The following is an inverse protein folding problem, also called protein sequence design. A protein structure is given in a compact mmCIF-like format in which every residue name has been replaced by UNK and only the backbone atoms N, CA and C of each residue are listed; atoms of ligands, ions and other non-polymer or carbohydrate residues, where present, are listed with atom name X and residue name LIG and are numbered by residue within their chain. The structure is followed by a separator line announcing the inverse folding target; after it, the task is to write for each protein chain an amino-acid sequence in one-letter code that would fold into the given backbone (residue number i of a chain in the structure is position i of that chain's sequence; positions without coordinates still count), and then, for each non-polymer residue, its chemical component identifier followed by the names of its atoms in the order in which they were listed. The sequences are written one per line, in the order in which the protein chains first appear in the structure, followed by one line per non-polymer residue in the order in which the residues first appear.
data_IF_356344413108
#
_entry.id   IF_356344413108
#
_cell.length_a   1.000
_cell.length_b   1.000
_cell.length_c   1.000
_cell.angle_alpha   90.00
_cell.angle_beta   90.00
_cell.angle_gamma   90.00
#
_symmetry.space_group_name_H-M   'P 1'
#
loop_
_entity.id
_entity.type
_entity.pdbx_description
1 polymer ?
#
# COMPACT_ATOMS: atom_id res chain seq x y z
N UNK A 1 -8.60 -2.04 11.49
CA UNK A 1 -7.21 -2.90 11.27
C UNK A 1 -7.62 -2.57 9.77
N UNK A 2 -6.33 -1.94 9.09
CA UNK A 2 -6.07 -1.78 7.28
C UNK A 2 -6.01 -2.84 6.92
N UNK A 3 -5.31 -4.04 7.37
CA UNK A 3 -4.88 -5.39 6.76
C UNK A 3 -6.37 -5.92 6.72
N UNK A 4 -7.43 -5.83 7.36
CA UNK A 4 -8.63 -6.05 7.46
C UNK A 4 -9.31 -6.27 6.30
N UNK A 5 -9.17 -5.21 6.20
CA UNK A 5 -10.12 -4.26 4.81
C UNK A 5 -9.21 -4.19 3.16
N UNK A 6 -7.97 -4.31 3.25
CA UNK A 6 -7.23 -4.66 2.31
C UNK A 6 -7.19 -5.97 2.28
N UNK A 7 -7.12 -6.95 3.09
CA UNK A 7 -7.63 -8.33 2.46
C UNK A 7 -8.79 -8.80 2.20
N UNK A 8 -10.13 -8.13 2.66
CA UNK A 8 -11.55 -8.60 2.20
C UNK A 8 -11.48 -8.00 0.69
N UNK A 9 -10.94 -6.98 0.66
CA UNK A 9 -11.18 -6.16 -0.76
C UNK A 9 -9.87 -7.22 -1.70
N UNK A 10 -8.84 -7.45 -1.59
CA UNK A 10 -7.98 -8.51 -2.13
C UNK A 10 -8.63 -9.90 -2.92
N UNK A 11 -9.81 -10.45 -1.60
CA UNK A 11 -10.11 -11.55 -1.62
C UNK A 11 -11.40 -11.39 -2.73
N UNK A 12 -11.84 -10.30 -2.52
CA UNK A 12 -12.91 -10.32 -3.70
C UNK A 12 -12.86 -9.65 -4.80
N UNK A 13 -11.96 -8.48 -5.47
CA UNK A 13 -11.54 -8.18 -6.43
C UNK A 13 -10.67 -8.69 -6.88
N UNK A 14 -9.73 -9.44 -6.15
CA UNK A 14 -8.14 -9.70 -6.78
C UNK A 14 -7.61 -8.81 -7.25
N UNK A 15 -7.13 -8.80 -8.54
CA UNK A 15 -6.00 -8.24 -9.24
C UNK A 15 -6.76 -6.51 -9.50
N UNK A 16 -7.83 -6.79 -9.25
CA UNK A 16 -8.39 -5.40 -9.80
C UNK A 16 -8.11 -4.41 -8.38
N UNK A 17 -7.65 -4.71 -7.35
CA UNK A 17 -7.31 -3.99 -5.80
C UNK A 17 -5.76 -3.12 -6.15
N UNK A 18 -6.09 -1.83 -6.11
CA UNK A 18 -5.10 -0.98 -5.87
C UNK A 18 -4.75 -0.70 -4.65
N UNK A 19 -4.22 -1.21 -3.53
CA UNK A 19 -3.82 -0.69 -2.47
C UNK A 19 -3.23 0.24 -2.13
N UNK A 20 -3.01 1.51 -1.52
CA UNK A 20 -2.79 2.92 -1.26
C UNK A 20 -1.92 2.68 0.33
N UNK A 21 -0.67 2.98 0.97
CA UNK A 21 -0.35 2.74 2.19
C UNK A 21 0.07 4.13 2.38
N UNK A 22 -0.27 5.13 3.16
CA UNK A 22 0.55 6.51 3.57
C UNK A 22 1.29 6.47 4.76
N UNK A 23 1.26 7.63 4.90
CA UNK A 23 2.42 7.88 6.50
C UNK A 23 0.93 7.15 7.85
N UNK A 24 2.02 6.98 8.69
CA UNK A 24 1.39 6.83 9.94
C UNK A 24 2.17 5.73 11.16
N UNK A 25 2.08 5.50 11.91
CA UNK A 25 2.60 4.34 13.13
C UNK A 25 2.02 3.04 13.14
N UNK A 26 2.91 2.50 13.13
CA UNK A 26 3.14 0.82 13.45
C UNK A 26 3.28 0.22 11.90
N UNK A 27 3.04 -1.09 12.32
CA UNK A 27 2.63 -2.10 10.69
C UNK A 27 1.42 -2.48 10.06
N UNK A 28 -0.07 -1.71 10.36
CA UNK A 28 -1.40 -2.40 9.94
C UNK A 28 -1.35 -1.67 8.49
N UNK A 29 -1.43 -2.27 7.58
CA UNK A 29 -1.47 -2.32 6.60
C UNK A 29 -0.39 -3.09 5.60
N UNK A 30 0.75 -3.55 6.28
CA UNK A 30 1.90 -4.11 5.44
C UNK A 30 1.40 -5.43 4.97
N UNK A 31 0.63 -6.20 5.87
CA UNK A 31 0.33 -7.67 5.84
C UNK A 31 -0.61 -7.68 4.63
N UNK A 32 -1.76 -6.49 4.98
CA UNK A 32 -3.00 -6.39 3.60
C UNK A 32 -2.02 -6.01 2.65
N UNK A 33 -1.30 -4.73 2.18
CA UNK A 33 -0.61 -4.96 0.96
C UNK A 33 0.04 -6.47 0.70
N UNK A 34 0.45 -7.34 1.53
CA UNK A 34 0.99 -8.20 0.80
C UNK A 34 -0.38 -9.42 0.49
N UNK A 35 -1.31 -9.99 0.83
CA UNK A 35 -2.74 -10.20 0.65
C UNK A 35 -3.24 -9.88 -0.79
N UNK A 36 -2.91 -8.19 -1.12
CA UNK A 36 -3.23 -7.89 -2.40
C UNK A 36 -2.29 -8.35 -3.65
N UNK A 37 -0.63 -8.52 -3.02
CA UNK A 37 0.36 -8.75 -3.78
C UNK A 37 -0.05 -10.41 -4.17
N UNK A 38 -0.12 -11.45 -3.03
CA UNK A 38 -0.78 -12.66 -3.41
C UNK A 38 -1.76 -12.84 -4.32
N UNK A 39 -2.81 -11.91 -4.78
CA UNK A 39 -3.90 -11.83 -5.55
C UNK A 39 -3.32 -11.18 -6.71
N UNK A 40 -2.49 -11.06 -6.80
CA UNK A 40 -1.90 -10.70 -7.91
C UNK A 40 -2.38 -9.09 -8.37
N UNK A 41 -2.74 -8.43 -7.25
CA UNK A 41 -3.21 -6.39 -7.22
C UNK A 41 -2.17 -5.78 -6.86
N UNK A 42 -2.01 -4.56 -6.93
CA UNK A 42 -1.04 -3.67 -7.27
C UNK A 42 -1.08 -2.92 -5.74
N UNK A 43 0.12 -2.04 -5.50
CA UNK A 43 0.49 -1.22 -4.13
C UNK A 43 1.54 -0.54 -4.49
N UNK A 44 1.15 1.20 -3.78
CA UNK A 44 1.64 2.30 -3.77
C UNK A 44 2.00 2.17 -2.39
N UNK A 45 2.77 2.82 -2.38
CA UNK A 45 3.53 3.28 -0.59
C UNK A 45 4.16 4.78 -0.60
N UNK A 46 3.76 5.82 0.10
CA UNK A 46 4.37 6.75 0.53
C UNK A 46 5.65 6.91 0.61
N UNK A 47 6.29 7.69 -0.07
CA UNK A 47 7.66 7.57 0.25
C UNK A 47 8.43 8.46 1.80
N UNK A 48 9.77 7.97 2.39
CA UNK A 48 9.68 8.60 3.41
C UNK A 48 9.60 10.13 3.70
N UNK A 49 10.62 11.26 2.55
CA UNK A 49 10.42 12.35 2.63
C UNK A 49 8.69 13.40 2.76
N UNK A 50 7.85 12.49 2.08
CA UNK A 50 6.46 13.40 2.76
C UNK A 50 6.12 12.85 3.85
N UNK A 51 6.06 11.64 4.58
CA UNK A 51 5.66 11.06 5.48
C UNK A 51 5.79 11.98 6.84
N UNK A 52 4.91 12.58 7.86
CA UNK A 52 5.10 12.11 8.73
C UNK A 52 5.46 11.60 10.07
N UNK A 53 5.02 10.43 9.79
CA UNK A 53 5.69 8.94 10.62
C UNK A 53 5.69 7.85 9.73
N UNK A 54 7.12 7.54 9.47
CA UNK A 54 7.12 6.60 8.58
C UNK A 54 7.27 5.00 9.18
N UNK A 55 6.21 4.66 9.32
CA UNK A 55 5.92 3.44 10.25
C UNK A 55 5.08 2.57 9.55
N UNK A 56 3.87 2.53 9.01
CA UNK A 56 3.44 1.72 8.24
C UNK A 56 4.09 1.74 6.99
N UNK A 57 4.19 2.60 6.10
CA UNK A 57 5.43 2.62 5.09
C UNK A 57 6.59 1.99 5.27
N UNK A 58 7.30 2.06 6.08
CA UNK A 58 8.74 1.04 6.11
C UNK A 58 8.62 -0.48 6.49
N UNK A 59 7.32 -0.69 6.92
CA UNK A 59 6.82 -2.29 7.25
C UNK A 59 6.36 -2.48 5.68
N UNK A 60 6.04 -2.15 5.19
CA UNK A 60 5.68 -2.63 4.35
C UNK A 60 6.68 -3.06 3.00
N UNK A 61 7.98 -1.74 3.27
CA UNK A 61 8.55 -1.98 2.27
C UNK A 61 9.82 -2.85 2.71
N UNK A 62 9.86 -3.41 4.18
CA UNK A 62 10.50 -4.32 4.85
C UNK A 62 10.02 -5.70 4.46
N UNK A 63 8.83 -5.77 3.96
CA UNK A 63 8.22 -6.85 3.44
C UNK A 63 8.40 -7.20 2.01
N UNK A 64 8.69 -6.24 1.51
CA UNK A 64 8.77 -6.42 -0.05
C UNK A 64 7.31 -6.21 -0.91
N UNK A 65 6.69 -5.80 -0.50
CA UNK A 65 4.91 -5.92 -0.80
C UNK A 65 4.53 -3.85 -1.70
N UNK A 66 5.94 -3.23 -2.07
CA UNK A 66 5.67 -2.08 -2.48
C UNK A 66 6.11 -2.69 -3.96
N UNK A 67 5.27 -1.86 -4.60
CA UNK A 67 5.17 -1.81 -6.17
C UNK A 67 6.04 -0.53 -6.91
N UNK A 68 5.60 0.33 -6.25
CA UNK A 68 5.77 2.23 -6.38
C UNK A 68 5.93 2.50 -4.80
N UNK A 69 6.75 3.49 -4.96
CA UNK A 69 7.19 4.67 -3.60
C UNK A 69 7.03 6.01 -3.99
N UNK A 70 6.36 6.68 -3.66
CA UNK A 70 6.22 7.63 -4.48
C UNK A 70 5.93 8.90 -3.26
N UNK A 71 6.47 10.14 -3.73
CA UNK A 71 5.92 11.26 -2.38
C UNK A 71 4.48 11.55 -1.95
N UNK A 72 3.94 12.31 -1.12
CA UNK A 72 2.57 12.27 -1.29
C UNK A 72 2.43 13.16 -2.50
N UNK A 73 2.64 14.13 -2.82
CA UNK A 73 2.33 14.69 -3.97
C UNK A 73 1.77 14.04 -5.14
N UNK A 74 2.70 12.59 -5.46
CA UNK A 74 2.53 12.39 -6.68
C UNK A 74 1.74 11.24 -6.61
N UNK A 75 1.05 10.75 -5.68
CA UNK A 75 0.15 10.07 -5.17
C UNK A 75 -0.95 9.52 -5.93
N UNK A 76 -1.56 10.80 -6.00
CA UNK A 76 -2.80 10.77 -6.82
C UNK A 76 -2.82 10.60 -8.47
N UNK A 77 -1.40 11.02 -8.73
CA UNK A 77 -1.16 10.72 -10.45
C UNK A 77 -1.14 9.50 -10.22
N UNK A 78 -0.56 8.74 -9.78
CA UNK A 78 0.16 7.20 -9.82
C UNK A 78 -1.05 6.10 -9.74
N UNK A 79 -2.01 6.63 -9.00
CA UNK A 79 -3.32 5.64 -8.62
C UNK A 79 -3.94 6.27 -10.41
N UNK A 80 -4.24 7.03 -10.78
CA UNK A 80 -4.33 7.53 -12.42
C UNK A 80 -3.38 6.47 -13.32
N UNK A 81 -2.27 6.56 -13.33
CA UNK A 81 -1.31 5.83 -14.03
C UNK A 81 -1.90 4.45 -14.14
N UNK A 82 -1.67 3.78 -12.58
CA UNK A 82 -2.62 2.03 -12.25
C UNK A 82 -4.33 1.64 -12.48
N UNK A 83 -4.69 2.72 -13.13
CA UNK A 83 -5.91 2.52 -13.35
C UNK A 83 -5.79 1.64 -14.84
#
# INVERSE_FOLDING_TARGET
SVDKVMASAAQLYGEKVLGVLLTGMGRDGAIGMQEIKKRRGRTIVEAEESCVVFGMPRAALELGVADKVVPLKEIAQEIINEL
#
